data_IF_925326761122
#
_entry.id   IF_925326761122
#
_cell.length_a   1.000
_cell.length_b   1.000
_cell.length_c   1.000
_cell.angle_alpha   90.00
_cell.angle_beta   90.00
_cell.angle_gamma   90.00
#
_symmetry.space_group_name_H-M   'P 1'
#
loop_
_entity.id
_entity.type
_entity.pdbx_description
1 polymer ?
#
# COMPACT_ATOMS: atom_id res chain seq x y z
N UNK A 1 -4.32 -39.24 -16.57
CA UNK A 1 -2.80 -39.03 -15.77
C UNK A 1 -2.45 -39.58 -14.85
N UNK A 2 -1.03 -40.22 -14.43
CA UNK A 2 -0.73 -40.18 -12.87
C UNK A 2 0.15 -39.05 -12.28
N UNK A 3 -0.60 -39.03 -11.12
CA UNK A 3 -0.05 -37.74 -10.32
C UNK A 3 1.50 -38.08 -9.72
N UNK A 4 2.17 -37.20 -10.21
CA UNK A 4 3.73 -37.44 -9.91
C UNK A 4 4.99 -36.40 -8.92
N UNK A 5 4.99 -36.79 -7.93
CA UNK A 5 5.62 -36.09 -6.98
C UNK A 5 6.44 -36.57 -6.10
N UNK A 6 7.34 -35.83 -5.85
CA UNK A 6 8.82 -35.41 -5.02
C UNK A 6 8.71 -35.34 -3.83
N UNK A 7 8.96 -36.53 -2.59
CA UNK A 7 9.20 -36.56 -1.29
C UNK A 7 10.65 -36.15 -0.71
N UNK A 8 11.30 -35.11 -0.17
CA UNK A 8 11.68 -35.40 0.79
C UNK A 8 11.95 -35.72 2.29
N UNK A 9 13.02 -36.16 2.26
CA UNK A 9 12.64 -37.19 3.26
C UNK A 9 13.99 -37.14 3.99
N UNK A 10 14.12 -37.34 5.41
CA UNK A 10 15.21 -36.87 6.64
C UNK A 10 14.84 -37.91 7.61
N UNK A 11 16.16 -37.99 8.55
CA UNK A 11 15.51 -38.73 9.76
C UNK A 11 16.51 -39.90 10.41
N UNK A 12 16.67 -40.25 11.40
CA UNK A 12 17.73 -41.24 11.83
C UNK A 12 17.14 -42.36 11.33
N UNK A 13 15.97 -42.87 11.65
CA UNK A 13 15.29 -43.92 11.00
C UNK A 13 15.19 -44.73 10.09
N UNK A 14 14.89 -43.42 9.12
CA UNK A 14 15.38 -43.82 7.57
C UNK A 14 16.38 -43.54 7.08
N UNK A 15 17.34 -43.16 7.76
CA UNK A 15 18.75 -43.12 7.40
C UNK A 15 19.37 -44.38 7.73
N UNK A 16 19.25 -44.82 8.72
CA UNK A 16 20.02 -46.03 9.53
C UNK A 16 19.29 -47.31 9.64
N UNK A 17 18.01 -47.48 9.31
CA UNK A 17 17.43 -48.81 9.78
C UNK A 17 17.75 -49.49 8.82
N UNK A 18 17.90 -50.79 8.64
CA UNK A 18 18.38 -51.38 7.33
C UNK A 18 16.83 -51.88 6.33
N UNK A 19 16.16 -51.93 6.44
CA UNK A 19 14.79 -51.96 5.83
C UNK A 19 13.51 -51.06 6.16
N UNK A 20 13.43 -50.05 6.55
CA UNK A 20 12.81 -48.81 7.21
C UNK A 20 12.75 -48.27 5.55
N UNK A 21 13.29 -48.39 5.02
CA UNK A 21 13.16 -47.47 3.82
C UNK A 21 12.26 -47.77 2.71
N UNK A 22 12.85 -49.37 2.58
CA UNK A 22 12.27 -50.10 1.59
C UNK A 22 10.64 -50.95 1.80
N UNK A 23 10.56 -50.54 3.13
CA UNK A 23 9.08 -51.37 3.78
C UNK A 23 8.26 -49.99 3.23
N UNK A 24 8.60 -48.75 3.64
CA UNK A 24 7.82 -47.36 3.40
C UNK A 24 7.54 -47.57 1.95
N UNK A 25 8.49 -47.61 1.55
CA UNK A 25 8.35 -47.22 -0.53
C UNK A 25 7.54 -48.23 -0.73
N UNK A 26 7.45 -49.64 -0.40
CA UNK A 26 6.42 -50.50 -0.54
C UNK A 26 5.18 -50.35 -0.30
N UNK A 27 4.98 -49.70 0.86
CA UNK A 27 3.25 -49.73 1.54
C UNK A 27 2.90 -48.50 0.81
N UNK A 28 3.70 -47.36 0.59
CA UNK A 28 3.34 -46.47 -0.23
C UNK A 28 2.84 -46.81 -1.57
N UNK A 29 3.57 -47.18 -2.64
CA UNK A 29 3.70 -47.98 -4.01
C UNK A 29 1.85 -48.66 -3.75
N UNK A 30 1.75 -49.41 -2.68
CA UNK A 30 0.40 -50.64 -2.59
C UNK A 30 -0.71 -49.61 -2.55
N UNK A 31 -0.55 -48.45 -1.62
CA UNK A 31 -1.26 -47.75 -1.27
C UNK A 31 -1.97 -46.61 -1.73
N UNK A 32 -1.25 -46.02 -2.75
CA UNK A 32 -1.32 -45.07 -3.74
C UNK A 32 -0.81 -45.42 -5.00
N UNK A 33 -1.49 -46.52 -5.58
CA UNK A 33 -1.03 -47.22 -7.31
C UNK A 33 -1.09 -45.89 -8.23
N UNK A 34 -2.12 -45.03 -8.43
CA UNK A 34 -2.04 -44.40 -9.25
C UNK A 34 -0.70 -43.17 -8.88
N UNK A 35 -0.27 -42.90 -8.22
CA UNK A 35 0.92 -42.20 -8.47
C UNK A 35 1.72 -42.55 -8.32
N UNK A 36 2.86 -41.37 -8.59
CA UNK A 36 4.66 -41.80 -9.03
C UNK A 36 5.29 -40.94 -7.74
N UNK A 37 5.88 -41.57 -7.13
CA UNK A 37 5.88 -41.41 -5.80
C UNK A 37 7.98 -41.39 -5.46
N UNK A 38 8.17 -40.29 -5.99
CA UNK A 38 10.24 -40.28 -6.17
C UNK A 38 10.08 -39.78 -4.46
N UNK A 39 10.77 -40.86 -3.75
CA UNK A 39 11.59 -40.53 -2.51
C UNK A 39 13.04 -39.78 -2.75
N UNK A 40 13.51 -38.66 -2.08
CA UNK A 40 14.71 -38.18 -2.08
C UNK A 40 15.19 -37.78 -0.62
N UNK A 41 16.34 -38.17 -0.53
CA UNK A 41 16.90 -38.24 0.87
C UNK A 41 17.62 -36.72 0.85
N UNK A 42 17.48 -35.94 1.81
CA UNK A 42 18.34 -34.70 2.13
C UNK A 42 19.24 -35.25 3.08
N UNK A 43 20.55 -34.65 2.30
CA UNK A 43 21.91 -35.24 2.82
C UNK A 43 22.08 -34.12 4.32
N UNK A 44 21.69 -33.04 4.15
CA UNK A 44 22.07 -32.04 4.81
C UNK A 44 21.29 -31.42 5.71
N UNK A 45 20.61 -32.06 6.04
CA UNK A 45 18.84 -31.92 6.72
C UNK A 45 18.03 -30.96 6.04
N UNK A 46 17.55 -29.69 7.36
CA UNK A 46 16.63 -28.69 6.70
C UNK A 46 17.70 -27.27 6.34
N UNK A 47 19.34 -27.50 6.71
CA UNK A 47 19.75 -26.49 6.27
C UNK A 47 19.89 -25.85 5.20
N UNK A 48 19.85 -26.26 3.97
CA UNK A 48 19.39 -26.13 2.69
C UNK A 48 18.17 -25.28 1.92
N UNK A 49 17.19 -26.20 2.70
CA UNK A 49 16.01 -25.62 2.37
C UNK A 49 15.97 -23.85 3.45
N UNK A 50 16.06 -24.24 4.74
CA UNK A 50 16.24 -23.09 5.66
C UNK A 50 17.48 -22.03 4.72
N UNK A 51 18.36 -21.91 4.72
CA UNK A 51 19.28 -21.22 3.65
C UNK A 51 18.10 -20.38 2.34
N UNK A 52 17.65 -21.29 1.48
CA UNK A 52 16.93 -20.89 0.50
C UNK A 52 15.65 -19.84 0.72
N UNK A 53 14.62 -20.32 1.76
CA UNK A 53 13.98 -19.38 2.67
C UNK A 53 14.26 -17.67 3.19
N UNK A 54 15.57 -18.16 3.67
CA UNK A 54 15.88 -16.96 4.24
C UNK A 54 16.62 -15.85 3.25
N UNK A 55 17.03 -16.61 2.57
CA UNK A 55 17.74 -15.63 1.40
C UNK A 55 16.30 -15.04 0.37
N UNK A 56 15.18 -15.59 0.31
CA UNK A 56 14.28 -14.86 -0.56
C UNK A 56 13.74 -13.72 0.76
N UNK A 57 13.92 -14.12 1.98
CA UNK A 57 13.31 -13.83 3.11
C UNK A 57 14.16 -12.37 3.46
N UNK A 58 15.50 -12.35 3.04
CA UNK A 58 16.37 -11.21 3.28
C UNK A 58 16.26 -10.26 2.49
N UNK A 59 16.01 -10.50 0.99
CA UNK A 59 15.31 -9.92 -0.57
C UNK A 59 14.13 -9.12 -0.25
N UNK A 60 13.10 -9.60 0.47
CA UNK A 60 12.06 -8.73 0.21
C UNK A 60 12.28 -8.24 1.34
N UNK A 61 12.78 -8.04 2.43
CA UNK A 61 13.29 -7.31 3.63
C UNK A 61 13.75 -6.29 3.31
N UNK A 62 15.04 -6.85 2.31
CA UNK A 62 16.14 -5.52 2.01
C UNK A 62 15.10 -4.45 0.93
N UNK A 63 13.95 -4.82 0.06
CA UNK A 63 12.71 -4.47 -0.49
C UNK A 63 12.28 -3.12 0.08
N UNK A 64 11.30 -4.07 1.19
CA UNK A 64 11.08 -3.06 1.94
C UNK A 64 11.60 -2.36 2.60
N UNK A 65 12.45 -2.37 3.51
CA UNK A 65 13.49 -0.91 4.01
C UNK A 65 13.82 0.27 2.53
N UNK A 66 14.40 -0.21 2.03
CA UNK A 66 14.28 0.43 0.67
C UNK A 66 13.07 1.66 0.00
N UNK A 67 12.12 0.79 -0.04
CA UNK A 67 10.79 1.85 0.19
C UNK A 67 10.29 2.36 0.76
N UNK A 68 10.34 1.76 2.27
CA UNK A 68 10.42 2.55 3.67
C UNK A 68 10.72 3.62 3.59
N UNK A 69 12.41 3.73 3.62
CA UNK A 69 13.29 4.89 3.44
C UNK A 69 12.65 5.87 2.18
N UNK A 70 11.89 5.69 0.80
CA UNK A 70 11.46 6.61 0.36
C UNK A 70 10.21 7.22 1.02
N UNK A 71 9.31 6.27 2.11
CA UNK A 71 8.01 6.46 2.17
C UNK A 71 7.79 7.88 3.44
N UNK A 72 9.39 7.38 3.91
CA UNK A 72 9.96 8.25 5.41
C UNK A 72 9.49 10.28 4.97
N UNK A 73 9.83 10.27 3.96
CA UNK A 73 9.82 11.96 3.66
C UNK A 73 8.38 12.27 3.10
N UNK A 74 7.71 11.15 3.17
CA UNK A 74 6.26 11.71 2.97
C UNK A 74 5.25 11.62 4.42
N UNK A 75 6.17 11.36 5.09
CA UNK A 75 5.68 11.26 6.88
C UNK A 75 6.03 12.35 7.58
N UNK A 76 4.76 13.47 7.88
CA UNK A 76 5.06 14.71 8.66
C UNK A 76 5.07 13.97 9.91
N UNK A 77 5.65 15.00 11.18
CA UNK A 77 5.69 14.41 12.04
C UNK A 77 4.15 15.84 12.61
N UNK A 78 3.67 15.32 13.79
CA UNK A 78 2.57 17.01 14.42
C UNK A 78 3.65 17.76 14.19
N UNK A 79 4.39 18.47 14.76
CA UNK A 79 5.62 19.49 14.86
C UNK A 79 5.48 20.16 13.53
N UNK A 80 6.05 19.27 12.36
CA UNK A 80 6.25 19.63 11.09
C UNK A 80 5.23 20.22 10.30
N UNK A 81 3.45 19.63 11.02
CA UNK A 81 2.39 20.39 10.52
C UNK A 81 1.70 21.27 11.03
N UNK A 82 2.29 21.17 12.58
CA UNK A 82 2.12 22.92 13.36
C UNK A 82 3.44 23.94 12.39
N UNK A 83 3.94 23.42 11.78
CA UNK A 83 5.09 24.31 10.73
C UNK A 83 4.39 24.74 9.95
N UNK A 84 3.92 23.95 9.20
CA UNK A 84 3.10 24.32 7.57
C UNK A 84 1.61 25.29 8.12
N UNK A 85 0.95 24.84 9.24
CA UNK A 85 -0.21 25.82 9.72
C UNK A 85 0.26 27.62 9.56
N UNK A 86 1.33 27.20 10.44
CA UNK A 86 2.36 28.40 10.84
C UNK A 86 2.59 29.68 9.62
N UNK A 87 3.38 28.69 8.57
CA UNK A 87 3.67 29.21 7.32
C UNK A 87 2.64 29.79 6.62
N UNK A 88 1.29 28.62 6.01
CA UNK A 88 0.12 29.01 5.36
C UNK A 88 -0.62 30.52 5.99
N UNK A 89 -0.52 30.62 7.85
CA UNK A 89 -0.63 31.69 8.29
C UNK A 89 -0.54 33.26 7.66
N UNK A 90 0.86 32.68 7.83
CA UNK A 90 1.62 34.15 7.62
C UNK A 90 1.60 34.22 6.03
N UNK A 91 1.66 33.51 5.16
CA UNK A 91 1.25 33.91 3.76
C UNK A 91 -0.32 34.76 3.44
N UNK A 92 -1.13 34.19 4.52
CA UNK A 92 -2.38 34.39 4.51
C UNK A 92 -2.31 36.03 4.59
N UNK A 93 -1.75 36.59 5.59
CA UNK A 93 -1.36 38.32 6.20
C UNK A 93 -0.38 38.89 5.15
N UNK A 94 0.22 38.00 4.63
CA UNK A 94 0.76 38.66 3.58
C UNK A 94 -0.09 39.18 2.02
N UNK A 95 -0.66 38.32 2.31
CA UNK A 95 -1.92 38.21 1.48
C UNK A 95 -3.02 39.26 1.10
N UNK A 96 -3.03 39.53 2.67
CA UNK A 96 -4.34 40.75 3.01
C UNK A 96 -3.37 41.63 3.46
N UNK A 97 -2.00 41.79 3.69
CA UNK A 97 -1.52 42.83 3.94
C UNK A 97 -0.94 44.05 2.37
N UNK A 98 -1.94 44.95 2.40
CA UNK A 98 -1.93 46.27 1.00
C UNK A 98 -0.19 46.57 0.54
N UNK A 99 0.65 46.46 1.16
CA UNK A 99 2.37 46.77 0.75
C UNK A 99 2.66 44.76 0.10
N UNK A 100 2.05 43.78 0.99
CA UNK A 100 2.78 42.70 0.64
C UNK A 100 1.95 42.31 -0.70
N UNK A 101 0.87 42.32 -0.71
CA UNK A 101 -0.04 41.72 -1.68
C UNK A 101 0.76 40.84 -3.02
N UNK A 102 1.16 42.63 -3.67
CA UNK A 102 1.93 41.89 -4.97
C UNK A 102 2.69 41.17 -4.95
N UNK A 103 3.12 41.05 -4.24
CA UNK A 103 4.82 39.58 -4.09
C UNK A 103 4.16 38.07 -3.43
N UNK A 104 2.81 38.63 -2.39
CA UNK A 104 2.36 37.58 -1.97
C UNK A 104 2.30 36.31 -2.70
N UNK A 105 2.48 35.06 -2.57
CA UNK A 105 2.67 33.77 -2.70
C UNK A 105 0.89 33.68 -2.86
N UNK A 106 0.38 33.54 -1.70
CA UNK A 106 -1.33 33.01 -1.51
C UNK A 106 -1.83 34.50 -1.28
N UNK A 107 -2.71 35.04 -2.35
CA UNK A 107 -3.28 36.35 -2.97
C UNK A 107 -4.37 37.02 -1.94
N UNK A 108 -4.77 35.78 -1.69
CA UNK A 108 -6.28 36.29 -1.09
C UNK A 108 -7.40 36.93 -1.45
N UNK A 109 -7.41 37.57 -2.56
CA UNK A 109 -8.21 37.74 -3.55
C UNK A 109 -9.42 38.16 -3.13
N UNK A 110 -10.14 39.40 -3.11
CA UNK A 110 -11.99 40.05 -2.81
C UNK A 110 -12.50 39.12 -3.42
N UNK A 111 -13.89 38.43 -2.91
CA UNK A 111 -15.00 38.31 -3.55
C UNK A 111 -16.36 39.33 -3.90
N UNK A 112 -16.04 39.71 -3.12
CA UNK A 112 -17.12 41.29 -2.98
C UNK A 112 -18.15 39.96 -2.01
N UNK A 113 -18.62 39.24 -1.86
CA UNK A 113 -19.44 38.85 -0.87
C UNK A 113 -19.26 39.29 0.75
N UNK A 114 -20.32 40.17 1.19
CA UNK A 114 -19.41 40.72 2.19
C UNK A 114 -20.44 40.01 3.67
N UNK A 115 -21.30 38.98 3.29
CA UNK A 115 -22.18 38.38 4.53
C UNK A 115 -22.68 36.77 3.59
N UNK A 116 -22.65 36.16 4.88
CA UNK A 116 -23.43 34.55 4.07
C UNK A 116 -25.15 35.22 4.34
N UNK A 117 -25.53 34.37 3.42
CA UNK A 117 -26.91 33.97 3.57
C UNK A 117 -27.76 34.16 4.81
N UNK A 118 -29.09 35.02 5.14
CA UNK A 118 -29.58 35.45 6.04
C UNK A 118 -31.36 34.69 5.92
N UNK A 119 -31.20 34.31 4.85
CA UNK A 119 -32.45 34.02 4.68
C UNK A 119 -33.82 34.47 3.97
N UNK A 120 -33.91 35.68 3.73
CA UNK A 120 -34.18 36.94 3.19
C UNK A 120 -34.50 36.75 1.81
N UNK A 121 -33.72 36.01 1.18
CA UNK A 121 -33.04 35.82 -0.24
C UNK A 121 -34.43 35.24 -0.99
N UNK A 122 -35.17 35.70 -2.00
CA UNK A 122 -35.94 35.09 -2.74
C UNK A 122 -35.77 35.33 -4.46
N UNK A 123 -36.39 34.59 -5.25
CA UNK A 123 -36.27 34.39 -6.33
C UNK A 123 -36.16 33.56 -7.50
N UNK A 124 -35.61 33.92 -8.71
CA UNK A 124 -35.78 32.90 -9.53
C UNK A 124 -33.95 33.46 -9.91
N UNK A 125 -32.74 32.62 -10.13
CA UNK A 125 -31.83 32.73 -10.17
C UNK A 125 -30.90 32.25 -11.45
N UNK A 126 -30.57 32.71 -12.50
CA UNK A 126 -29.36 31.74 -13.37
C UNK A 126 -28.16 31.45 -12.71
N UNK A 127 -27.66 30.29 -12.69
CA UNK A 127 -26.22 30.22 -12.61
C UNK A 127 -25.60 29.33 -13.91
N UNK A 128 -24.19 29.65 -13.41
CA UNK A 128 -23.35 29.19 -14.78
C UNK A 128 -22.18 28.63 -13.95
N UNK A 129 -21.39 27.45 -14.27
CA UNK A 129 -20.56 26.98 -14.02
C UNK A 129 -19.83 26.34 -15.09
N UNK A 130 -18.16 26.63 -14.94
CA UNK A 130 -17.36 26.77 -14.95
C UNK A 130 -16.11 26.64 -14.86
N UNK A 131 -15.31 25.65 -15.22
CA UNK A 131 -13.75 25.37 -14.39
C UNK A 131 -13.70 24.06 -14.04
N UNK A 132 -14.89 23.32 -13.77
CA UNK A 132 -14.56 21.69 -13.54
C UNK A 132 -14.60 20.47 -14.96
N UNK A 133 -14.82 19.09 -14.72
CA UNK A 133 -14.69 18.62 -16.17
C UNK A 133 -16.16 18.45 -17.17
N UNK A 134 -16.90 19.62 -16.64
CA UNK A 134 -18.57 19.97 -17.21
C UNK A 134 -18.86 21.05 -16.97
N UNK A 135 -19.08 21.91 -18.18
CA UNK A 135 -20.38 22.95 -18.38
C UNK A 135 -21.41 22.77 -17.31
N UNK A 136 -22.54 23.40 -16.63
CA UNK A 136 -23.37 23.61 -16.21
C UNK A 136 -24.21 25.07 -16.54
N UNK A 137 -25.31 24.73 -16.64
CA UNK A 137 -26.69 25.90 -16.97
C UNK A 137 -27.55 25.57 -15.51
N UNK A 138 -27.63 26.15 -14.42
CA UNK A 138 -29.24 25.98 -13.59
C UNK A 138 -29.86 27.11 -13.60
N UNK A 139 -30.84 27.03 -13.40
CA UNK A 139 -32.13 27.89 -13.26
C UNK A 139 -32.44 27.18 -11.77
N UNK A 140 -32.25 27.97 -10.23
CA UNK A 140 -32.45 28.11 -9.38
C UNK A 140 -33.71 29.02 -8.49
N UNK A 141 -34.55 28.53 -7.58
CA UNK A 141 -35.59 29.05 -7.50
C UNK A 141 -36.03 28.87 -5.46
N UNK A 142 -35.09 30.07 -5.08
CA UNK A 142 -35.27 30.29 -3.50
C UNK A 142 -36.76 31.02 -3.02
N UNK A 143 -36.81 30.11 -2.11
CA UNK A 143 -38.82 30.96 -1.39
C UNK A 143 -38.69 31.10 0.09
#
# INVERSE_FOLDING_TARGET
ERLRSTVGVDGSVYKKHPHFARRLHKTVRKLLPDCEIRFVRSEDGSGKGAAMVTAVAYRLAAQHKARQKILEALKLSHEQLLEVKERMRVEMENGLGKETHAEATVKMLPTYVCSTPDGTEKGDFLALDLGGTNFRVLLVRVR
#
